data_IF_636117973700
#
_entry.id   IF_636117973700
#
_cell.length_a   1.000
_cell.length_b   1.000
_cell.length_c   1.000
_cell.angle_alpha   90.00
_cell.angle_beta   90.00
_cell.angle_gamma   90.00
#
_symmetry.space_group_name_H-M   'P 1'
#
loop_
_entity.id
_entity.type
_entity.pdbx_description
1 polymer ?
#
# COMPACT_ATOMS: atom_id res chain seq x y z
N UNK A 1 -10.75 21.11 -20.62
CA UNK A 1 -11.73 19.66 -20.40
C UNK A 1 -11.28 19.11 -18.89
N UNK A 2 -12.06 18.89 -17.84
CA UNK A 2 -12.06 17.91 -16.56
C UNK A 2 -10.89 16.77 -17.07
N UNK A 3 -10.10 16.70 -15.78
CA UNK A 3 -9.07 15.81 -15.78
C UNK A 3 -9.49 14.63 -14.82
N UNK A 4 -9.87 13.91 -14.84
CA UNK A 4 -9.75 12.47 -13.71
C UNK A 4 -9.00 11.93 -12.77
N UNK A 5 -8.90 12.25 -11.52
CA UNK A 5 -7.70 11.94 -10.91
C UNK A 5 -8.09 10.66 -10.07
N UNK A 6 -7.48 9.85 -9.63
CA UNK A 6 -7.92 8.84 -8.94
C UNK A 6 -7.73 9.05 -7.77
N UNK A 7 -8.45 8.45 -6.52
CA UNK A 7 -8.48 8.90 -5.01
C UNK A 7 -7.01 7.92 -4.66
N UNK A 8 -6.01 9.18 -3.54
CA UNK A 8 -4.71 8.62 -3.38
C UNK A 8 -4.76 7.87 -2.99
N UNK A 9 -5.69 7.13 -2.09
CA UNK A 9 -5.85 5.96 -0.95
C UNK A 9 -5.41 4.77 -2.11
N UNK A 10 -6.26 4.40 -2.81
CA UNK A 10 -7.04 3.48 -3.70
C UNK A 10 -5.65 3.69 -4.69
N UNK A 11 -5.11 4.87 -5.19
CA UNK A 11 -4.04 4.41 -5.99
C UNK A 11 -2.54 4.21 -5.82
N UNK A 12 -1.93 4.37 -4.21
CA UNK A 12 -1.24 3.96 -3.19
C UNK A 12 -1.34 2.40 -3.13
N UNK A 13 -2.68 1.77 -3.03
CA UNK A 13 -2.61 0.24 -3.19
C UNK A 13 -2.44 -0.21 -4.02
N UNK A 14 -2.95 0.32 -5.15
CA UNK A 14 -3.10 -0.29 -6.93
C UNK A 14 -1.58 -0.07 -7.24
N UNK A 15 -0.91 0.85 -6.82
CA UNK A 15 0.29 0.95 -7.54
C UNK A 15 1.36 0.38 -6.84
N UNK A 16 1.39 -0.21 -5.43
CA UNK A 16 2.16 -1.33 -4.77
C UNK A 16 1.59 -2.53 -5.29
N UNK A 17 0.23 -3.08 -5.99
CA UNK A 17 -0.15 -4.67 -6.48
C UNK A 17 0.70 -4.44 -7.76
N UNK A 18 0.29 -3.31 -8.78
CA UNK A 18 1.02 -3.39 -9.74
C UNK A 18 2.37 -3.55 -9.66
N UNK A 19 3.38 -2.88 -9.17
CA UNK A 19 5.19 -3.30 -8.89
C UNK A 19 5.45 -4.74 -8.69
N UNK A 20 4.58 -5.16 -7.66
CA UNK A 20 4.60 -6.62 -7.22
C UNK A 20 3.68 -7.70 -8.86
N UNK A 21 3.49 -7.49 -9.52
CA UNK A 21 3.02 -8.07 -10.87
C UNK A 21 3.77 -7.98 -11.88
N UNK A 22 4.90 -7.02 -11.81
CA UNK A 22 5.29 -6.74 -13.17
C UNK A 22 6.78 -7.92 -13.15
N UNK A 23 7.09 -8.44 -14.56
CA UNK A 23 8.58 -9.47 -14.97
C UNK A 23 9.92 -8.23 -14.04
N UNK A 24 10.53 -9.63 -14.42
CA UNK A 24 12.40 -9.21 -14.47
C UNK A 24 12.55 -8.11 -15.16
N UNK A 25 12.36 -7.61 -16.44
CA UNK A 25 13.13 -6.66 -16.81
C UNK A 25 12.04 -5.05 -16.87
N UNK A 26 11.66 -5.02 -16.16
CA UNK A 26 10.85 -3.61 -15.76
C UNK A 26 10.82 -3.18 -14.38
N UNK A 27 12.49 -2.99 -13.98
CA UNK A 27 13.10 -2.37 -13.28
C UNK A 27 12.99 -1.07 -12.88
N UNK A 28 12.77 -0.29 -13.85
CA UNK A 28 12.90 0.89 -13.80
C UNK A 28 11.12 1.26 -13.69
N UNK A 29 10.01 0.61 -14.23
CA UNK A 29 8.98 1.11 -13.86
C UNK A 29 8.46 0.64 -12.27
N UNK A 30 9.08 -0.44 -11.97
CA UNK A 30 8.74 -1.07 -10.27
C UNK A 30 8.94 -0.17 -9.87
N UNK A 31 10.92 0.42 -9.66
CA UNK A 31 10.92 1.14 -8.71
C UNK A 31 10.10 2.42 -8.71
N UNK A 32 9.30 3.01 -9.73
CA UNK A 32 8.56 4.35 -9.79
C UNK A 32 7.28 3.70 -9.01
N UNK A 33 7.08 2.83 -9.35
CA UNK A 33 5.04 2.33 -9.11
C UNK A 33 5.24 2.82 -7.57
N UNK A 34 6.30 1.87 -6.79
CA UNK A 34 6.89 1.44 -5.19
C UNK A 34 7.11 2.72 -4.96
N UNK A 35 7.69 3.83 -5.53
CA UNK A 35 8.22 5.59 -5.03
C UNK A 35 6.89 5.81 -4.78
N UNK A 36 5.68 5.91 -5.90
CA UNK A 36 4.24 6.29 -6.08
C UNK A 36 3.48 5.57 -4.45
N UNK A 37 3.71 4.38 -4.72
CA UNK A 37 3.02 4.01 -3.37
C UNK A 37 3.50 4.35 -2.10
N UNK A 38 4.57 4.86 -1.66
CA UNK A 38 5.17 4.81 -0.95
C UNK A 38 4.62 6.72 -0.50
N UNK A 39 5.06 7.36 -1.46
CA UNK A 39 4.60 8.90 -1.41
C UNK A 39 3.71 9.19 -1.21
N UNK A 40 2.69 8.01 -1.40
CA UNK A 40 0.81 8.25 -1.22
C UNK A 40 0.63 8.21 0.03
N UNK A 41 1.69 7.07 0.74
CA UNK A 41 1.56 6.64 1.90
C UNK A 41 1.96 7.42 3.08
N UNK A 42 3.26 8.04 2.90
CA UNK A 42 3.60 9.35 3.29
C UNK A 42 2.87 10.15 3.55
N UNK A 43 1.60 10.66 2.44
CA UNK A 43 1.44 11.75 2.13
C UNK A 43 -0.25 11.63 2.94
N UNK A 44 -0.31 10.47 3.05
CA UNK A 44 -2.02 10.27 3.76
C UNK A 44 -1.72 10.61 5.39
N UNK A 45 -0.52 9.93 5.57
CA UNK A 45 0.20 10.01 6.96
C UNK A 45 0.24 11.52 7.66
N UNK A 46 1.07 12.04 6.56
CA UNK A 46 1.10 13.85 7.06
C UNK A 46 -0.05 14.27 7.40
N UNK A 47 -1.02 14.18 6.60
CA UNK A 47 -2.28 14.98 6.29
C UNK A 47 -3.47 14.41 6.62
N UNK A 48 -3.37 13.35 7.87
CA UNK A 48 -4.06 12.49 9.20
C UNK A 48 -5.49 11.63 8.60
N UNK A 49 -4.74 11.40 7.07
CA UNK A 49 -5.79 10.21 6.15
C UNK A 49 -5.17 9.29 6.20
N UNK A 50 -4.55 8.64 6.75
CA UNK A 50 -4.33 7.12 7.08
C UNK A 50 -5.23 6.50 7.23
N UNK A 51 -6.45 6.62 7.84
CA UNK A 51 -7.48 6.27 8.04
C UNK A 51 -8.19 5.46 6.26
N UNK A 52 -8.25 6.51 5.55
CA UNK A 52 -8.48 6.26 4.12
C UNK A 52 -8.02 5.02 3.41
N UNK A 53 -6.62 4.89 3.72
CA UNK A 53 -5.50 3.95 3.58
C UNK A 53 -5.68 2.39 4.24
N UNK A 54 -6.32 3.00 5.21
CA UNK A 54 -6.61 1.40 5.87
C UNK A 54 -7.92 0.46 5.47
N UNK A 55 -8.78 1.79 4.95
CA UNK A 55 -10.29 0.82 4.31
C UNK A 55 -9.89 0.00 2.85
N UNK A 56 -8.86 1.17 2.51
CA UNK A 56 -8.17 1.19 0.63
C UNK A 56 -7.65 -0.32 0.76
N UNK A 57 -6.86 -0.57 1.52
CA UNK A 57 -6.15 -1.78 1.96
C UNK A 57 -7.11 -2.80 2.40
N UNK A 58 -7.96 -2.70 3.28
CA UNK A 58 -8.89 -3.76 3.74
C UNK A 58 -10.05 -4.04 2.44
N UNK A 59 -10.16 -3.31 1.59
CA UNK A 59 -10.71 -3.46 0.58
C UNK A 59 -10.40 -4.74 -0.25
N UNK A 60 -8.55 -4.52 -0.28
CA UNK A 60 -7.73 -5.13 -1.61
C UNK A 60 -7.73 -6.06 -0.68
N UNK A 61 -7.61 -6.29 0.42
CA UNK A 61 -6.96 -7.72 1.48
C UNK A 61 -8.50 -8.04 1.34
N UNK A 62 -9.57 -8.19 1.52
CA UNK A 62 -10.67 -8.86 1.52
C UNK A 62 -11.28 -9.65 0.26
N UNK A 63 -10.59 -9.16 -0.80
CA UNK A 63 -10.62 -10.10 -2.47
C UNK A 63 -10.09 -11.38 -2.14
N UNK A 64 -9.21 -11.84 -1.25
CA UNK A 64 -8.54 -13.05 -0.99
C UNK A 64 -7.42 -13.43 -1.19
N UNK A 65 -6.99 -14.39 -1.00
CA UNK A 65 -5.23 -15.12 -1.08
C UNK A 65 -4.91 -14.16 -1.77
N UNK A 66 -5.01 -14.41 -3.29
CA UNK A 66 -3.72 -13.81 -4.29
C UNK A 66 -4.37 -12.16 -4.02
N UNK A 67 -4.77 -11.63 -3.85
CA UNK A 67 -4.48 -10.17 -3.45
C UNK A 67 -3.44 -10.05 -1.94
N UNK A 68 -3.92 -10.89 -1.13
CA UNK A 68 -3.14 -10.53 -0.06
C UNK A 68 -1.51 -11.14 -0.11
N UNK A 69 -1.31 -12.28 -0.82
CA UNK A 69 -0.19 -12.75 -1.76
C UNK A 69 0.37 -11.62 -2.48
N UNK A 70 -0.23 -10.99 -3.41
CA UNK A 70 0.09 -9.90 -4.00
C UNK A 70 0.84 -8.55 -3.53
N UNK A 71 0.02 -8.29 -2.38
CA UNK A 71 0.81 -7.40 -1.06
C UNK A 71 1.23 -7.20 -0.52
N UNK A 72 1.65 -8.36 0.05
CA UNK A 72 2.72 -9.02 0.71
C UNK A 72 3.68 -8.69 -0.32
N UNK A 73 3.56 -9.60 -1.48
CA UNK A 73 5.15 -9.79 -2.48
C UNK A 73 5.18 -8.31 -2.32
N UNK A 74 4.36 -7.29 -3.22
CA UNK A 74 4.44 -5.77 -2.99
C UNK A 74 5.37 -5.09 -1.54
N UNK A 75 4.75 -4.89 -0.55
CA UNK A 75 5.40 -4.55 0.33
C UNK A 75 7.32 -5.44 0.74
N UNK A 76 7.50 -6.36 0.44
CA UNK A 76 8.47 -7.01 0.29
C UNK A 76 9.70 -6.52 -0.80
N UNK A 77 8.91 -5.96 -1.75
CA UNK A 77 9.98 -4.95 -3.19
C UNK A 77 10.58 -3.84 -2.01
N UNK A 78 9.94 -3.17 -0.97
CA UNK A 78 10.98 -2.12 -0.60
C UNK A 78 12.19 -2.41 0.20
N UNK A 79 12.90 -1.42 0.21
CA UNK A 79 13.95 -2.09 1.53
C UNK A 79 13.53 -1.91 2.45
N UNK A 80 14.25 -2.30 3.29
CA UNK A 80 14.18 -2.10 4.64
C UNK A 80 13.77 -1.03 5.35
N UNK A 81 14.14 -0.13 5.32
CA UNK A 81 13.96 1.50 6.04
C UNK A 81 12.54 1.55 5.53
N UNK A 82 12.06 1.91 3.93
CA UNK A 82 10.87 2.36 3.76
C UNK A 82 9.90 0.80 3.93
N UNK A 83 9.91 0.29 4.01
CA UNK A 83 9.18 -1.52 4.14
C UNK A 83 8.70 -0.95 6.22
N UNK A 84 9.31 -0.49 6.86
CA UNK A 84 9.18 -0.76 8.35
C UNK A 84 8.25 0.85 8.27
N UNK A 85 9.00 1.69 7.86
CA UNK A 85 7.89 3.14 7.63
C UNK A 85 6.31 2.56 7.21
N UNK A 86 6.50 2.19 5.83
CA UNK A 86 5.02 1.71 5.37
C UNK A 86 3.87 1.19 5.96
N UNK A 87 4.95 -0.48 6.56
CA UNK A 87 4.13 -1.14 7.94
C UNK A 87 3.58 -0.39 8.81
N UNK A 88 4.64 0.49 9.40
CA UNK A 88 4.00 1.22 10.71
C UNK A 88 2.95 2.13 10.64
N UNK A 89 2.76 2.66 9.60
CA UNK A 89 1.71 3.84 8.99
C UNK A 89 0.57 2.80 9.05
N UNK A 90 0.53 1.91 7.94
CA UNK A 90 -0.53 0.05 7.88
C UNK A 90 -0.96 -0.06 9.03
N UNK A 91 -0.20 -0.37 9.82
CA UNK A 91 -0.27 -1.03 11.37
C UNK A 91 -1.19 -0.05 12.17
N UNK A 92 -0.76 1.23 12.16
CA UNK A 92 -1.45 2.24 13.35
C UNK A 92 -2.77 2.50 12.76
N UNK A 93 -3.36 2.57 11.19
CA UNK A 93 -4.16 3.00 10.80
C UNK A 93 -5.03 2.31 10.45
N UNK A 94 -4.47 0.60 10.88
CA UNK A 94 -5.55 0.24 10.77
C UNK A 94 -6.03 -0.67 12.19
N UNK A 95 -5.82 -0.12 13.03
CA UNK A 95 -5.65 -0.10 14.38
C UNK A 95 -6.73 1.17 14.78
N UNK A 96 -6.97 2.45 13.90
CA UNK A 96 -7.20 3.79 14.34
C UNK A 96 -8.71 2.90 13.79
N UNK A 97 -9.14 2.67 13.13
CA UNK A 97 -10.08 1.32 12.20
C UNK A 97 -10.13 0.69 12.89
N UNK A 98 -10.31 0.14 13.98
CA UNK A 98 -10.66 -1.26 14.50
C UNK A 98 -10.47 -2.18 13.24
N UNK A 99 -9.71 -2.60 12.39
CA UNK A 99 -9.36 -3.33 12.03
C UNK A 99 -8.26 -4.42 12.59
N UNK A 100 -8.26 -5.66 11.90
CA UNK A 100 -7.37 -6.76 12.50
C UNK A 100 -7.48 -7.31 10.88
N UNK A 101 -6.27 -7.64 10.19
CA UNK A 101 -6.64 -8.28 8.85
C UNK A 101 -5.99 -9.65 9.36
N UNK A 102 -6.82 -10.81 9.25
CA UNK A 102 -6.27 -11.83 9.14
C UNK A 102 -4.99 -12.79 8.38
N UNK A 103 -4.03 -12.85 9.15
CA UNK A 103 -2.44 -13.58 8.34
C UNK A 103 -1.97 -12.08 8.14
N UNK A 104 -2.21 -11.15 8.92
CA UNK A 104 -1.32 -9.19 8.36
C UNK A 104 -0.67 -9.09 9.44
N UNK A 105 0.86 -8.87 9.81
CA UNK A 105 1.67 -8.38 10.99
C UNK A 105 1.35 -7.05 10.85
N UNK A 106 0.85 -6.71 12.21
CA UNK A 106 0.75 -4.94 12.15
C UNK A 106 1.82 -4.94 13.02
N UNK A 107 2.52 -4.00 12.26
CA UNK A 107 4.10 -3.33 13.11
C UNK A 107 3.97 -2.26 14.00
N UNK A 108 4.76 -1.54 15.33
CA UNK A 108 4.33 -0.60 15.60
C UNK A 108 5.20 0.36 15.56
#
# INVERSE_FOLDING_TARGET
MPVLVPSPQRYAIHKLIVASRLGPSAGAKREKDLHQARLLTQALEATRRQDDLAFAFMEAWDKGENWRETIRRGLNLFDADTRETVNTILGKSLREIGASPEGFTMRD
#
